data_IF_128516949531
#
_entry.id   IF_128516949531
#
_cell.length_a   1.000
_cell.length_b   1.000
_cell.length_c   1.000
_cell.angle_alpha   90.00
_cell.angle_beta   90.00
_cell.angle_gamma   90.00
#
_symmetry.space_group_name_H-M   'P 1'
#
loop_
_entity.id
_entity.type
_entity.pdbx_description
1 polymer ?
#
# COMPACT_ATOMS: atom_id res chain seq x y z
N UNK A 1 -37.33 16.28 47.40
CA UNK A 1 -37.85 17.19 46.67
C UNK A 1 -36.34 16.70 45.39
N UNK A 2 -36.50 15.76 44.66
CA UNK A 2 -36.76 16.20 43.43
C UNK A 2 -35.82 17.10 42.96
N UNK A 3 -35.17 16.41 42.15
CA UNK A 3 -34.51 17.46 41.14
C UNK A 3 -33.55 15.74 39.78
N UNK A 4 -34.60 14.69 39.67
CA UNK A 4 -34.50 14.54 38.28
C UNK A 4 -34.66 15.01 36.92
N UNK A 5 -34.20 15.79 36.75
CA UNK A 5 -34.39 16.98 35.49
C UNK A 5 -33.64 16.72 34.36
N UNK A 6 -34.70 15.63 33.45
CA UNK A 6 -34.54 15.32 31.89
C UNK A 6 -34.20 16.07 31.33
N UNK A 7 -32.46 16.59 31.03
CA UNK A 7 -32.50 17.31 30.04
C UNK A 7 -31.11 17.20 29.81
N UNK A 8 -30.50 17.07 28.55
CA UNK A 8 -30.08 17.04 27.25
C UNK A 8 -30.17 16.15 26.37
N UNK A 9 -31.04 14.95 26.23
CA UNK A 9 -30.66 13.31 25.80
C UNK A 9 -30.65 13.69 24.20
N UNK A 10 -30.98 14.80 23.54
CA UNK A 10 -30.43 14.72 21.69
C UNK A 10 -29.40 15.55 20.92
N UNK A 11 -28.84 15.57 21.21
CA UNK A 11 -27.17 15.61 20.26
C UNK A 11 -26.05 14.97 20.72
N UNK A 12 -26.10 13.92 20.36
CA UNK A 12 -24.68 13.82 20.99
C UNK A 12 -24.04 13.92 19.17
N UNK A 13 -22.78 14.59 19.51
CA UNK A 13 -22.13 15.58 17.96
C UNK A 13 -21.64 14.43 17.46
N UNK A 14 -21.30 13.15 17.85
CA UNK A 14 -20.76 11.99 16.63
C UNK A 14 -22.26 11.40 15.86
N UNK A 15 -23.15 11.00 16.25
CA UNK A 15 -24.42 11.03 15.48
C UNK A 15 -24.70 11.67 14.29
N UNK A 16 -24.86 13.01 14.04
CA UNK A 16 -24.54 13.46 12.92
C UNK A 16 -22.77 13.13 11.74
N UNK A 17 -22.03 12.72 12.19
CA UNK A 17 -20.91 12.40 11.64
C UNK A 17 -21.10 11.17 11.26
N UNK A 18 -20.98 10.36 12.06
CA UNK A 18 -21.75 9.49 11.82
C UNK A 18 -22.23 9.10 10.44
N UNK A 19 -23.85 9.18 10.62
CA UNK A 19 -24.59 9.32 9.79
C UNK A 19 -23.97 9.76 8.41
N UNK A 20 -22.88 10.91 8.27
CA UNK A 20 -22.47 11.46 6.81
C UNK A 20 -21.16 10.50 6.82
N UNK A 21 -20.64 10.01 7.05
CA UNK A 21 -19.84 8.47 6.97
C UNK A 21 -20.91 7.45 6.14
N UNK A 22 -21.53 6.75 7.12
CA UNK A 22 -22.56 6.14 6.45
C UNK A 22 -22.99 6.10 5.09
N UNK A 23 -23.14 7.66 5.18
CA UNK A 23 -23.80 8.04 3.08
C UNK A 23 -22.68 7.74 2.34
N UNK A 24 -21.54 8.44 2.57
CA UNK A 24 -20.57 8.30 1.82
C UNK A 24 -19.70 6.78 1.88
N UNK A 25 -19.92 5.78 2.53
CA UNK A 25 -19.36 4.43 2.22
C UNK A 25 -18.44 4.55 2.93
N UNK A 26 -17.89 5.81 3.75
CA UNK A 26 -17.00 5.66 5.13
C UNK A 26 -17.00 4.66 6.26
N UNK A 27 -15.69 3.83 6.51
CA UNK A 27 -15.54 2.92 7.02
C UNK A 27 -15.17 3.36 8.55
N UNK A 28 -14.66 4.95 8.47
CA UNK A 28 -14.76 5.32 10.06
C UNK A 28 -15.01 6.77 9.90
N UNK A 29 -15.14 7.63 11.12
CA UNK A 29 -15.03 8.67 11.80
C UNK A 29 -14.61 9.25 12.27
N UNK A 30 -13.75 10.80 12.44
CA UNK A 30 -13.47 11.52 13.79
C UNK A 30 -14.89 11.76 14.50
N UNK A 31 -14.17 11.35 15.64
CA UNK A 31 -15.33 11.21 17.05
C UNK A 31 -15.30 12.93 17.28
N UNK A 32 -16.29 13.96 17.17
CA UNK A 32 -16.13 15.69 17.73
C UNK A 32 -16.00 15.96 19.06
N UNK A 33 -16.57 14.78 20.01
CA UNK A 33 -16.41 14.69 21.41
C UNK A 33 -14.89 14.65 21.66
N UNK A 34 -14.45 13.78 21.27
CA UNK A 34 -13.40 12.87 21.89
C UNK A 34 -11.93 12.91 20.92
N UNK A 35 -12.44 13.06 19.89
CA UNK A 35 -11.11 13.70 18.68
C UNK A 35 -10.48 12.26 18.07
N UNK A 36 -11.11 11.26 18.67
CA UNK A 36 -10.74 9.52 18.08
C UNK A 36 -11.26 9.22 16.94
N UNK A 37 -10.43 8.23 15.97
CA UNK A 37 -11.08 7.26 15.11
C UNK A 37 -12.01 6.62 15.42
N UNK A 38 -13.13 6.49 15.37
CA UNK A 38 -14.13 5.81 15.72
C UNK A 38 -14.86 5.21 14.47
N UNK A 39 -14.51 3.64 13.95
CA UNK A 39 -15.23 2.63 13.26
C UNK A 39 -16.67 2.68 13.02
N UNK A 40 -17.25 2.92 11.81
CA UNK A 40 -18.59 2.67 11.26
C UNK A 40 -18.92 1.24 11.43
N UNK A 41 -20.37 1.23 11.84
CA UNK A 41 -21.07 -0.52 11.31
C UNK A 41 -20.37 -0.86 10.21
N UNK A 42 -19.92 -0.35 9.12
CA UNK A 42 -19.74 -0.89 7.67
C UNK A 42 -17.89 -1.53 7.98
N UNK A 43 -17.48 -0.74 8.86
CA UNK A 43 -16.37 -1.40 8.70
C UNK A 43 -16.93 -3.02 9.91
N UNK A 44 -16.99 -2.88 10.54
CA UNK A 44 -17.46 -4.15 11.60
C UNK A 44 -18.57 -5.15 10.32
N UNK A 45 -18.96 -5.17 9.58
CA UNK A 45 -19.67 -5.91 8.20
C UNK A 45 -18.65 -6.91 7.72
N UNK A 46 -17.62 -5.72 7.11
CA UNK A 46 -16.13 -5.77 6.37
C UNK A 46 -15.72 -6.98 6.93
N UNK A 47 -15.17 -6.58 7.90
CA UNK A 47 -14.63 -7.55 9.25
C UNK A 47 -15.01 -9.13 9.65
N UNK A 48 -16.55 -8.84 9.27
CA UNK A 48 -17.38 -10.58 9.27
C UNK A 48 -17.34 -10.88 10.86
N UNK A 49 -17.09 -10.34 11.90
CA UNK A 49 -17.47 -10.98 13.21
C UNK A 49 -17.02 -9.82 14.11
N UNK A 50 -17.75 -10.40 15.61
CA UNK A 50 -17.71 -9.01 16.62
C UNK A 50 -16.37 -9.59 17.20
N UNK A 51 -15.69 -8.34 17.84
CA UNK A 51 -14.34 -8.62 18.88
C UNK A 51 -13.85 -8.40 19.73
N UNK A 52 -14.97 -8.53 20.58
CA UNK A 52 -15.46 -8.46 22.00
C UNK A 52 -15.02 -6.89 22.86
N UNK A 53 -14.58 -5.92 21.79
CA UNK A 53 -13.86 -4.54 22.24
C UNK A 53 -15.43 -3.52 22.24
N UNK A 54 -16.55 -4.09 23.34
CA UNK A 54 -17.57 -3.36 23.15
C UNK A 54 -17.59 -1.89 21.59
N UNK A 55 -16.95 -2.13 20.56
CA UNK A 55 -17.62 -1.09 19.78
C UNK A 55 -18.98 0.21 19.49
N UNK A 56 -18.87 1.02 19.42
CA UNK A 56 -20.01 2.21 19.25
C UNK A 56 -21.15 1.39 18.35
N UNK A 57 -20.98 1.10 17.33
CA UNK A 57 -21.44 0.87 15.82
C UNK A 57 -21.81 -0.63 15.67
N UNK A 58 -21.80 -1.82 16.80
CA UNK A 58 -21.50 -3.25 16.46
C UNK A 58 -22.64 -3.76 16.14
N UNK A 59 -22.61 -4.17 14.83
CA UNK A 59 -24.06 -5.04 14.16
C UNK A 59 -24.26 -6.11 14.16
N UNK A 60 -23.21 -7.08 15.11
CA UNK A 60 -23.25 -7.85 15.91
C UNK A 60 -24.10 -8.14 17.21
N UNK A 61 -24.39 -7.33 17.85
CA UNK A 61 -25.56 -6.79 18.88
C UNK A 61 -24.41 -7.41 20.55
N UNK A 62 -23.21 -7.56 20.50
CA UNK A 62 -22.12 -7.44 21.46
C UNK A 62 -21.91 -9.12 21.38
N UNK A 63 -22.19 -9.86 20.54
CA UNK A 63 -22.28 -11.36 20.90
C UNK A 63 -20.87 -12.03 21.70
N UNK A 64 -19.33 -11.45 21.48
CA UNK A 64 -18.40 -11.67 21.85
C UNK A 64 -18.27 -10.99 22.95
N UNK A 65 -18.77 -10.19 23.32
CA UNK A 65 -18.15 -9.25 24.58
C UNK A 65 -18.13 -9.67 25.80
N UNK A 66 -17.46 -10.42 26.63
CA UNK A 66 -17.47 -10.93 27.74
C UNK A 66 -17.16 -12.18 27.58
N UNK A 67 -17.03 -12.81 26.30
CA UNK A 67 -17.03 -14.59 25.85
C UNK A 67 -15.36 -14.49 25.09
N UNK A 68 -14.46 -14.56 25.59
CA UNK A 68 -13.02 -15.09 25.33
C UNK A 68 -12.81 -16.34 24.85
N UNK A 69 -13.54 -16.69 24.88
CA UNK A 69 -13.30 -18.44 24.22
C UNK A 69 -14.19 -18.85 22.86
N UNK A 70 -15.07 -17.83 22.67
CA UNK A 70 -15.53 -17.93 21.77
C UNK A 70 -14.42 -16.63 20.35
N UNK A 71 -14.39 -16.06 20.42
CA UNK A 71 -13.22 -15.40 20.15
C UNK A 71 -11.99 -15.69 20.16
N UNK A 72 -10.89 -16.75 20.93
CA UNK A 72 -10.24 -17.61 20.99
C UNK A 72 -10.65 -18.60 19.35
N UNK A 73 -11.79 -19.25 19.43
CA UNK A 73 -12.77 -19.85 18.85
C UNK A 73 -12.43 -19.47 17.63
N UNK A 74 -13.04 -18.64 17.00
CA UNK A 74 -13.01 -17.93 15.73
C UNK A 74 -11.74 -17.58 15.22
N UNK A 75 -10.73 -17.55 16.17
CA UNK A 75 -9.23 -16.91 15.51
C UNK A 75 -8.96 -17.94 15.02
N UNK A 76 -9.30 -19.35 15.96
CA UNK A 76 -8.74 -20.45 15.12
C UNK A 76 -9.07 -21.27 14.24
N UNK A 77 -10.07 -21.00 14.24
CA UNK A 77 -11.16 -21.14 12.42
C UNK A 77 -10.54 -20.85 11.60
N UNK A 78 -10.39 -19.08 11.64
CA UNK A 78 -9.95 -18.14 10.64
C UNK A 78 -8.49 -18.60 10.29
N UNK A 79 -7.39 -18.80 11.31
CA UNK A 79 -5.99 -19.66 11.29
C UNK A 79 -6.25 -21.17 10.43
N UNK A 80 -7.25 -21.91 10.52
CA UNK A 80 -7.27 -22.81 9.66
C UNK A 80 -7.81 -22.71 8.17
N UNK A 81 -9.17 -21.85 8.00
CA UNK A 81 -8.90 -21.85 6.85
C UNK A 81 -8.07 -20.90 6.11
N UNK A 82 -7.65 -20.40 6.37
CA UNK A 82 -6.14 -19.85 5.60
C UNK A 82 -4.75 -20.82 5.55
N UNK A 83 -4.86 -21.71 6.33
CA UNK A 83 -4.07 -22.78 6.06
C UNK A 83 -4.24 -23.98 4.69
N UNK A 84 -5.92 -24.11 4.96
CA UNK A 84 -6.27 -25.01 3.83
C UNK A 84 -6.55 -24.21 2.64
N UNK A 85 -6.95 -22.89 2.62
CA UNK A 85 -6.34 -22.54 1.50
C UNK A 85 -5.60 -22.31 0.79
N UNK A 86 -4.40 -22.20 1.75
CA UNK A 86 -2.95 -22.41 1.03
C UNK A 86 -2.41 -23.45 0.39
N UNK A 87 -2.68 -25.03 1.58
CA UNK A 87 -2.97 -25.88 1.33
C UNK A 87 -3.13 -26.43 -0.39
N UNK A 88 -4.77 -25.71 -0.45
CA UNK A 88 -5.23 -26.33 -1.65
C UNK A 88 -4.35 -25.40 -2.90
N UNK A 89 -4.14 -24.41 -2.67
CA UNK A 89 -3.15 -23.79 -3.46
C UNK A 89 -1.67 -24.22 -3.85
N UNK A 90 -0.93 -24.84 -3.24
CA UNK A 90 -0.25 -25.69 -3.33
C UNK A 90 -0.34 -27.12 -4.15
N UNK A 91 -1.28 -27.63 -3.58
CA UNK A 91 -1.79 -28.76 -4.37
C UNK A 91 -2.24 -28.52 -5.69
N UNK A 92 -2.53 -27.67 -6.37
CA UNK A 92 -2.89 -27.11 -7.56
C UNK A 92 -1.41 -27.12 -8.32
N UNK A 93 -0.40 -26.59 -7.49
CA UNK A 93 0.63 -25.92 -8.34
C UNK A 93 1.43 -27.14 -8.35
N UNK A 94 1.39 -28.29 -7.72
CA UNK A 94 1.56 -29.57 -8.16
C UNK A 94 0.97 -30.30 -9.09
N UNK A 95 0.31 -29.99 -9.67
CA UNK A 95 -0.51 -30.82 -11.02
C UNK A 95 -0.29 -30.28 -11.63
N UNK A 96 0.32 -28.72 -12.59
CA UNK A 96 0.73 -28.13 -13.13
C UNK A 96 1.96 -28.30 -13.92
N UNK A 97 2.49 -29.69 -13.24
CA UNK A 97 4.24 -29.35 -13.31
C UNK A 97 4.24 -30.84 -13.78
N UNK A 98 3.09 -31.42 -14.91
CA UNK A 98 3.43 -32.94 -15.33
C UNK A 98 3.31 -32.77 -16.93
N UNK A 99 2.78 -31.74 -17.83
CA UNK A 99 2.86 -32.27 -19.33
C UNK A 99 3.44 -30.76 -19.88
N UNK A 100 4.57 -31.76 -20.52
CA UNK A 100 4.31 -30.88 -22.16
C UNK A 100 5.11 -29.62 -22.04
N UNK A 101 6.73 -29.35 -22.34
CA UNK A 101 7.63 -28.50 -23.40
C UNK A 101 7.05 -28.98 -25.05
N UNK A 102 6.66 -27.96 -25.02
CA UNK A 102 6.04 -27.19 -26.64
C UNK A 102 4.76 -27.03 -26.45
N UNK A 103 4.47 -26.45 -26.49
CA UNK A 103 3.94 -25.02 -27.42
C UNK A 103 4.22 -23.52 -27.54
N UNK A 104 4.35 -22.81 -28.30
CA UNK A 104 4.99 -21.33 -28.51
C UNK A 104 3.30 -20.59 -28.35
N UNK A 105 3.85 -19.45 -28.08
CA UNK A 105 2.52 -18.20 -27.50
C UNK A 105 1.37 -18.10 -27.94
N UNK A 106 1.16 -17.80 -26.67
CA UNK A 106 0.46 -16.36 -25.89
C UNK A 106 -0.02 -16.12 -24.24
N UNK A 107 0.44 -15.03 -24.04
CA UNK A 107 1.20 -15.23 -22.97
C UNK A 107 -0.99 -13.99 -21.95
N UNK A 108 -2.08 -14.56 -22.44
CA UNK A 108 -2.89 -14.20 -21.80
C UNK A 108 -2.80 -14.64 -20.03
N UNK A 109 -2.03 -13.68 -19.22
CA UNK A 109 -1.91 -14.59 -17.47
C UNK A 109 -3.12 -13.54 -17.40
N UNK A 110 -3.93 -14.50 -16.91
CA UNK A 110 -5.45 -14.49 -15.88
C UNK A 110 -4.83 -13.43 -14.70
N UNK A 111 -5.26 -12.25 -14.52
CA UNK A 111 -5.85 -11.11 -13.24
C UNK A 111 -5.81 -12.08 -12.04
N UNK A 112 -5.22 -11.85 -11.23
CA UNK A 112 -5.61 -11.83 -9.58
C UNK A 112 -4.04 -10.60 -8.80
N UNK A 113 -4.48 -9.44 -9.42
CA UNK A 113 -3.38 -8.18 -8.82
C UNK A 113 -4.34 -7.48 -8.34
N UNK A 114 -4.62 -7.48 -6.83
CA UNK A 114 -5.41 -6.33 -6.54
C UNK A 114 -4.58 -5.14 -6.39
N UNK A 115 -5.92 -3.99 -7.31
CA UNK A 115 -5.30 -2.74 -7.81
C UNK A 115 -3.57 -1.96 -7.08
N UNK A 116 -2.49 -2.36 -7.33
CA UNK A 116 -1.20 -1.75 -7.02
C UNK A 116 -1.90 -0.31 -7.22
N UNK A 117 -1.50 0.43 -6.76
CA UNK A 117 -1.92 2.26 -6.41
C UNK A 117 -0.46 2.50 -7.99
N UNK A 118 0.93 1.75 -7.95
CA UNK A 118 1.35 2.08 -8.59
C UNK A 118 1.54 1.07 -9.53
N UNK A 119 1.73 1.60 -11.05
CA UNK A 119 1.93 0.80 -12.28
C UNK A 119 3.38 0.59 -12.44
N UNK A 120 4.01 -0.59 -11.90
CA UNK A 120 5.78 -0.64 -12.06
C UNK A 120 5.98 -0.93 -13.82
N UNK A 121 4.86 -1.48 -14.56
CA UNK A 121 5.52 -1.67 -15.66
C UNK A 121 5.85 -0.34 -16.40
N UNK A 122 4.64 0.65 -15.94
CA UNK A 122 4.45 1.88 -16.82
C UNK A 122 5.54 2.95 -16.09
N UNK A 123 5.63 2.96 -15.19
CA UNK A 123 6.80 3.93 -14.23
C UNK A 123 7.92 3.38 -14.70
N UNK A 124 8.54 1.77 -14.99
CA UNK A 124 10.02 1.94 -14.96
C UNK A 124 10.15 2.43 -16.92
N UNK A 125 8.74 2.00 -17.33
CA UNK A 125 9.40 2.26 -18.70
C UNK A 125 9.42 3.73 -19.13
N UNK A 126 8.42 4.80 -18.20
CA UNK A 126 8.63 5.87 -17.96
C UNK A 126 10.01 6.68 -17.77
N UNK A 127 10.34 6.07 -16.90
CA UNK A 127 11.90 6.27 -16.16
C UNK A 127 12.60 6.38 -16.66
N UNK A 128 12.87 5.15 -17.73
CA UNK A 128 13.83 4.64 -18.37
C UNK A 128 13.96 5.24 -19.91
N UNK A 129 12.66 5.98 -20.01
CA UNK A 129 12.62 6.84 -21.81
C UNK A 129 12.89 8.26 -21.34
N UNK A 130 12.63 8.53 -20.34
CA UNK A 130 12.91 10.02 -20.21
C UNK A 130 14.18 10.74 -19.27
N UNK A 131 14.68 9.35 -18.87
CA UNK A 131 15.78 9.89 -17.51
C UNK A 131 16.72 9.05 -18.10
N UNK A 132 16.52 7.39 -18.65
CA UNK A 132 17.77 6.71 -18.51
C UNK A 132 18.30 6.01 -17.22
N UNK A 133 17.11 6.13 -16.90
CA UNK A 133 17.23 5.41 -14.99
C UNK A 133 16.86 3.97 -14.86
N UNK A 134 17.81 3.34 -14.96
CA UNK A 134 17.06 1.65 -14.06
C UNK A 134 17.41 1.17 -12.54
N UNK A 135 16.03 1.19 -11.99
CA UNK A 135 15.81 1.40 -10.68
C UNK A 135 16.00 -0.52 -10.12
N UNK A 136 16.31 -0.70 -8.97
CA UNK A 136 16.26 -2.46 -8.73
C UNK A 136 14.44 -2.89 -8.33
N UNK A 137 14.49 -3.75 -8.50
CA UNK A 137 12.96 -3.78 -8.38
C UNK A 137 12.32 -4.22 -7.16
N UNK A 138 13.86 -4.71 -6.13
CA UNK A 138 13.02 -4.66 -4.84
C UNK A 138 12.99 -3.51 -4.33
N UNK A 139 14.11 -1.94 -4.78
CA UNK A 139 13.38 -0.63 -4.17
C UNK A 139 12.44 -0.23 -4.51
N UNK A 140 12.15 -0.48 -5.95
CA UNK A 140 10.63 0.13 -6.62
C UNK A 140 9.46 -0.64 -5.23
N UNK A 141 9.85 -2.06 -5.10
CA UNK A 141 8.79 -2.87 -4.25
C UNK A 141 8.54 -1.90 -2.77
N UNK A 142 10.13 -1.93 -2.42
CA UNK A 142 9.93 -0.58 -0.88
C UNK A 142 9.03 0.44 -1.15
N UNK A 143 9.46 1.14 -2.20
CA UNK A 143 8.67 2.70 -2.49
C UNK A 143 7.68 2.70 -2.67
N UNK A 144 6.99 1.83 -3.28
CA UNK A 144 5.42 0.95 -3.53
C UNK A 144 4.87 1.04 -2.00
N UNK A 145 5.00 -0.03 -1.75
CA UNK A 145 4.36 -0.35 -0.25
C UNK A 145 4.75 1.43 0.74
N UNK A 146 5.94 1.72 0.60
CA UNK A 146 6.31 3.25 1.44
C UNK A 146 5.14 3.90 0.81
N UNK A 147 4.41 4.41 -0.57
CA UNK A 147 3.63 5.29 -1.31
C UNK A 147 2.33 4.63 -0.90
N UNK A 148 1.69 3.06 -0.48
CA UNK A 148 0.83 2.88 -0.11
C UNK A 148 0.63 2.99 0.89
N UNK A 149 1.40 2.87 1.80
CA UNK A 149 1.24 3.74 3.59
C UNK A 149 0.97 5.25 3.67
N UNK A 150 1.55 6.10 2.84
CA UNK A 150 1.83 7.22 3.02
C UNK A 150 0.96 8.37 2.35
N UNK A 151 0.58 7.92 0.80
CA UNK A 151 -0.33 8.74 0.21
C UNK A 151 -1.91 8.63 0.80
N UNK A 152 -2.46 7.42 1.53
CA UNK A 152 -3.85 6.91 2.07
C UNK A 152 -3.59 8.71 3.48
N UNK A 153 -2.62 8.73 3.81
CA UNK A 153 -2.37 9.48 4.97
C UNK A 153 -2.24 11.31 4.56
N UNK A 154 -2.18 11.60 3.34
CA UNK A 154 -1.32 13.19 2.85
C UNK A 154 -3.00 13.15 2.18
N UNK A 155 -3.51 12.49 1.50
CA UNK A 155 -4.97 12.62 0.96
C UNK A 155 -5.68 12.88 1.54
N UNK A 156 -5.73 11.88 3.05
CA UNK A 156 -6.66 12.25 3.74
C UNK A 156 -6.67 13.95 4.68
N UNK A 157 -5.65 14.53 4.44
CA UNK A 157 -5.01 15.65 4.75
C UNK A 157 -5.89 16.50 3.21
N UNK A 158 -6.06 16.45 2.17
CA UNK A 158 -5.98 17.73 1.31
C UNK A 158 -7.34 17.89 1.25
N UNK A 159 -7.88 16.76 1.30
CA UNK A 159 -9.54 16.70 0.54
C UNK A 159 -10.32 15.51 0.42
N UNK A 160 -11.68 15.25 1.00
CA UNK A 160 -12.23 13.96 0.63
C UNK A 160 -13.35 13.49 -0.02
N UNK A 161 -12.47 12.47 -0.70
CA UNK A 161 -13.05 11.91 -1.63
C UNK A 161 -12.92 11.22 -3.30
N UNK A 162 -11.37 11.41 -3.94
CA UNK A 162 -11.36 11.45 -4.65
C UNK A 162 -10.15 9.61 -4.99
N UNK A 163 -11.02 8.64 -4.40
CA UNK A 163 -9.49 7.56 -4.91
C UNK A 163 -9.53 6.74 -6.40
N UNK A 164 -9.46 8.02 -7.24
CA UNK A 164 -8.78 7.73 -8.40
C UNK A 164 -7.23 6.99 -8.50
N UNK A 165 -7.09 5.94 -9.21
CA UNK A 165 -5.79 5.59 -9.33
C UNK A 165 -5.10 6.67 -10.02
N UNK A 166 -3.73 7.17 -9.38
CA UNK A 166 -3.07 8.29 -9.69
C UNK A 166 -2.01 8.38 -10.90
N UNK A 167 -3.09 9.41 -12.06
CA UNK A 167 -2.35 9.76 -13.09
C UNK A 167 -0.68 8.79 -13.09
N UNK A 168 -0.08 8.24 -14.34
CA UNK A 168 1.11 7.87 -14.27
C UNK A 168 2.11 8.39 -14.17
N UNK A 169 1.80 9.72 -14.29
CA UNK A 169 2.83 10.97 -14.02
C UNK A 169 2.75 11.25 -12.86
N UNK A 170 1.89 11.47 -11.83
CA UNK A 170 1.98 11.64 -10.44
C UNK A 170 3.00 10.54 -9.83
N UNK A 171 2.29 9.17 -10.39
CA UNK A 171 3.63 7.95 -9.80
C UNK A 171 5.06 8.16 -9.96
N UNK A 172 4.94 8.55 -11.40
CA UNK A 172 6.43 8.91 -11.59
C UNK A 172 7.22 9.86 -10.85
N UNK A 173 6.74 10.83 -10.67
CA UNK A 173 7.24 11.97 -9.40
C UNK A 173 7.15 11.49 -8.19
N UNK A 174 6.31 10.99 -7.80
CA UNK A 174 6.17 10.35 -6.13
C UNK A 174 7.60 9.36 -6.21
N UNK A 175 7.76 8.83 -7.28
CA UNK A 175 8.94 7.55 -7.20
C UNK A 175 10.18 8.21 -7.23
N UNK A 176 10.23 9.33 -8.12
CA UNK A 176 11.38 10.01 -8.31
C UNK A 176 11.74 10.95 -7.43
N UNK A 177 10.78 11.38 -6.39
CA UNK A 177 10.99 12.17 -5.24
C UNK A 177 11.68 11.23 -4.47
N UNK A 178 11.29 10.26 -4.22
CA UNK A 178 11.99 8.97 -3.20
C UNK A 178 12.89 8.48 -3.62
N UNK A 179 13.29 8.90 -4.87
CA UNK A 179 14.69 8.26 -5.67
C UNK A 179 15.54 9.16 -4.93
N UNK A 180 15.66 10.74 -5.21
CA UNK A 180 16.27 11.94 -5.01
C UNK A 180 17.06 11.83 -3.55
N UNK A 181 16.00 11.10 -2.46
CA UNK A 181 15.68 11.24 -1.32
C UNK A 181 16.72 10.26 -0.46
N UNK A 182 17.05 9.04 -1.93
CA UNK A 182 17.68 8.01 -1.32
C UNK A 182 19.00 7.67 -2.34
N UNK A 183 20.38 6.84 -1.97
CA UNK A 183 21.52 6.49 -2.50
C UNK A 183 20.97 5.30 -3.21
N UNK A 184 21.97 5.69 -4.82
CA UNK A 184 22.05 5.26 -5.78
C UNK A 184 22.25 3.95 -5.44
N UNK A 185 23.15 3.74 -4.37
CA UNK A 185 23.55 2.02 -4.38
C UNK A 185 22.68 1.32 -3.92
N UNK A 186 21.92 1.53 -3.25
CA UNK A 186 20.50 1.03 -2.91
C UNK A 186 19.17 0.81 -3.87
N UNK A 187 18.93 2.05 -4.79
CA UNK A 187 18.08 2.54 -5.39
C UNK A 187 17.69 2.11 -7.27
N UNK A 188 19.33 1.76 -7.09
CA UNK A 188 19.43 2.15 -8.95
C UNK A 188 20.58 0.57 -9.60
N UNK A 189 20.31 0.19 -10.33
CA UNK A 189 21.30 -0.68 -11.25
C UNK A 189 22.18 -0.22 -11.54
N UNK A 190 23.69 -0.95 -11.28
CA UNK A 190 24.89 -0.11 -11.81
C UNK A 190 24.79 0.32 -13.09
N UNK A 191 24.64 1.46 -13.89
CA UNK A 191 25.47 1.61 -14.92
C UNK A 191 26.26 2.29 -15.65
N UNK A 192 27.07 2.34 -15.01
CA UNK A 192 28.35 1.95 -15.47
C UNK A 192 29.48 1.22 -15.17
N UNK A 193 30.20 0.16 -16.09
CA UNK A 193 31.22 -0.58 -16.32
C UNK A 193 32.85 0.24 -15.97
N UNK A 194 33.22 -0.70 -15.11
CA UNK A 194 34.37 -0.59 -14.97
C UNK A 194 35.34 -1.49 -16.08
N UNK A 195 36.18 -1.33 -17.28
CA UNK A 195 36.40 -2.18 -18.06
C UNK A 195 37.59 -2.05 -17.71
N UNK A 196 38.20 -3.59 -17.74
CA UNK A 196 39.06 -4.48 -16.93
C UNK A 196 40.99 -4.12 -17.94
N UNK A 197 40.86 -2.78 -18.39
CA UNK A 197 41.73 -1.87 -19.23
C UNK A 197 42.36 -1.43 -18.97
N UNK A 198 43.96 -0.45 -18.73
CA UNK A 198 44.49 0.20 -18.31
C UNK A 198 44.27 1.57 -19.01
N UNK A 199 43.40 1.93 -18.25
CA UNK A 199 42.64 3.40 -18.44
C UNK A 199 41.58 3.66 -17.45
N UNK A 200 40.81 4.00 -16.67
CA UNK A 200 39.67 4.84 -16.61
C UNK A 200 38.57 5.15 -17.63
N UNK A 201 38.35 4.08 -18.27
CA UNK A 201 36.91 4.24 -19.44
C UNK A 201 35.57 4.12 -18.92
N UNK A 202 35.12 5.02 -18.62
CA UNK A 202 33.99 4.94 -18.44
C UNK A 202 32.79 5.07 -18.85
N UNK A 203 32.37 3.71 -19.65
CA UNK A 203 31.26 3.81 -20.72
C UNK A 203 30.13 3.70 -19.99
N UNK A 204 28.82 4.45 -20.42
CA UNK A 204 27.53 3.92 -20.46
C UNK A 204 27.18 2.54 -20.63
N UNK A 205 26.62 1.35 -19.79
CA UNK A 205 26.04 -0.06 -20.56
C UNK A 205 24.96 0.23 -21.53
N UNK A 206 25.37 -0.66 -22.35
CA UNK A 206 23.75 -0.49 -23.62
C UNK A 206 23.81 0.36 -24.01
N UNK A 207 24.69 1.49 -24.36
CA UNK A 207 24.52 2.69 -25.16
C UNK A 207 23.52 3.63 -25.31
N UNK A 208 23.56 3.73 -23.58
CA UNK A 208 22.65 4.42 -22.70
C UNK A 208 22.85 5.85 -23.24
N UNK A 209 21.76 6.80 -23.84
CA UNK A 209 22.54 8.39 -24.29
C UNK A 209 21.96 8.91 -22.88
N UNK A 210 21.24 8.91 -21.70
CA UNK A 210 21.25 9.69 -20.54
C UNK A 210 21.52 8.70 -19.31
N UNK A 211 22.22 9.31 -18.51
CA UNK A 211 22.94 8.57 -17.18
C UNK A 211 22.67 9.37 -16.18
N UNK A 212 21.64 8.73 -14.93
CA UNK A 212 21.36 9.40 -13.72
C UNK A 212 22.39 9.17 -12.83
N UNK A 213 23.43 10.16 -12.01
CA UNK A 213 24.17 9.53 -11.46
C UNK A 213 24.24 10.35 -10.01
N UNK A 214 24.93 10.02 -9.02
CA UNK A 214 24.65 10.66 -7.40
C UNK A 214 25.89 11.84 -7.05
N UNK A 215 25.87 12.88 -7.26
CA UNK A 215 27.33 13.63 -6.62
C UNK A 215 27.59 13.12 -5.49
N UNK A 216 28.54 12.17 -4.71
CA UNK A 216 28.81 11.93 -3.39
C UNK A 216 29.99 13.60 -2.83
N UNK A 217 30.42 14.40 -3.44
CA UNK A 217 30.94 15.07 -2.96
C UNK A 217 31.32 16.37 -3.67
N UNK A 218 31.41 17.48 -3.29
CA UNK A 218 31.43 18.70 -4.02
C UNK A 218 32.72 19.09 -3.40
N UNK A 219 33.68 19.77 -3.89
CA UNK A 219 35.16 20.59 -3.33
C UNK A 219 35.22 21.63 -4.42
N UNK A 220 34.88 22.93 -3.92
CA UNK A 220 35.83 23.68 -4.58
C UNK A 220 37.65 23.61 -4.19
N UNK A 221 38.35 23.23 -6.11
CA UNK A 221 39.48 22.75 -5.75
C UNK A 221 40.35 24.35 -6.51
N UNK A 222 39.72 25.57 -6.56
CA UNK A 222 40.14 27.00 -6.73
C UNK A 222 40.32 27.85 -5.47
N UNK A 223 40.55 27.18 -4.06
CA UNK A 223 40.72 27.96 -3.04
C UNK A 223 42.11 27.46 -2.15
N UNK A 224 42.93 27.62 -2.12
CA UNK A 224 44.08 27.12 -1.40
C UNK A 224 43.62 27.26 0.17
#
# INVERSE_FOLDING_TARGET
MSKNSTGDMEDVPWRAVHRKALDKGEMSYIDPATGYTAFTELSHLDRGYCCGNTCRHCPYSYENVGHPERIKEQARARRQEKKDARDRKRQQTTQDGKDEEEEESTDIATATEGKKMIDRAAVIAALKSRYGVRLRDRWLDACAAHLDATLPQQQQQQQPGHTAPLHVEAQVRLVLEQLLHSEISDSCVPVLATGGGSGPSVLPQDGARDVLLQIQEIVDVGVS
#
